data_IF_045412770003
#
_entry.id   IF_045412770003
#
_cell.length_a   1.000
_cell.length_b   1.000
_cell.length_c   1.000
_cell.angle_alpha   90.00
_cell.angle_beta   90.00
_cell.angle_gamma   90.00
#
_symmetry.space_group_name_H-M   'P 1'
#
loop_
_entity.id
_entity.type
_entity.pdbx_description
1 polymer ?
#
# COMPACT_ATOMS: atom_id res chain seq x y z
N UNK A 1 23.52 19.11 -22.39
CA UNK A 1 22.39 18.48 -22.94
C UNK A 1 22.13 18.07 -21.96
N UNK A 2 20.81 18.59 -21.89
CA UNK A 2 19.68 18.02 -20.86
C UNK A 2 19.47 16.92 -21.46
N UNK A 3 19.92 15.97 -19.85
CA UNK A 3 18.94 14.96 -19.50
C UNK A 3 17.24 14.62 -19.28
N UNK A 4 16.73 15.05 -20.21
CA UNK A 4 15.21 14.54 -20.09
C UNK A 4 14.89 13.37 -19.52
N UNK A 5 13.84 13.17 -18.95
CA UNK A 5 13.15 12.51 -18.15
C UNK A 5 12.49 11.92 -19.59
N UNK A 6 12.64 10.25 -19.77
CA UNK A 6 12.12 9.17 -20.77
C UNK A 6 11.24 8.80 -19.55
N UNK A 7 10.01 8.45 -20.13
CA UNK A 7 8.58 8.10 -19.24
C UNK A 7 8.11 6.89 -20.53
N UNK A 8 7.93 6.00 -20.01
CA UNK A 8 7.30 4.76 -21.08
C UNK A 8 5.61 4.81 -20.59
N UNK A 9 5.16 5.67 -21.28
CA UNK A 9 3.48 5.72 -21.23
C UNK A 9 2.36 5.07 -20.87
N UNK A 10 2.87 3.94 -21.79
CA UNK A 10 2.25 2.23 -21.73
C UNK A 10 2.09 1.43 -20.66
N UNK A 11 3.56 1.52 -19.58
CA UNK A 11 3.66 1.22 -18.43
C UNK A 11 3.75 2.13 -17.11
N UNK A 12 3.22 3.36 -17.51
CA UNK A 12 2.94 4.01 -16.25
C UNK A 12 1.46 4.10 -16.26
N UNK A 13 0.73 3.96 -17.44
CA UNK A 13 -0.52 3.75 -17.98
C UNK A 13 -0.89 2.75 -16.91
N UNK A 14 -0.48 1.35 -17.53
CA UNK A 14 -0.54 0.15 -16.68
C UNK A 14 -0.38 -0.07 -15.13
N UNK A 15 0.72 0.89 -14.42
CA UNK A 15 0.92 0.86 -13.02
C UNK A 15 -0.29 1.92 -12.61
N UNK A 16 -0.39 2.98 -13.55
CA UNK A 16 -1.51 4.04 -12.09
C UNK A 16 -3.22 3.95 -12.95
N UNK A 17 -3.32 3.39 -13.69
CA UNK A 17 -4.61 2.52 -14.05
C UNK A 17 -5.85 2.40 -12.81
N UNK A 18 -7.35 2.43 -13.24
CA UNK A 18 -7.88 2.48 -12.26
C UNK A 18 -9.65 2.08 -12.50
N UNK A 19 -10.05 1.11 -12.49
CA UNK A 19 -9.47 -0.15 -11.81
C UNK A 19 -8.57 -1.02 -12.25
N UNK A 20 -7.80 -2.24 -11.65
CA UNK A 20 -6.62 -2.90 -12.32
C UNK A 20 -5.14 -2.66 -12.40
N UNK A 21 -5.03 -1.46 -12.20
CA UNK A 21 -3.62 -1.12 -11.94
C UNK A 21 -2.55 -2.03 -11.20
N UNK A 22 -1.47 -2.11 -11.23
CA UNK A 22 -0.54 -2.68 -10.57
C UNK A 22 -0.37 -2.20 -9.20
N UNK A 23 -0.32 -0.69 -9.16
CA UNK A 23 -0.23 0.39 -7.76
C UNK A 23 -1.53 -0.05 -7.31
N UNK A 24 -2.75 0.60 -7.82
CA UNK A 24 -4.18 -0.22 -6.83
C UNK A 24 -3.98 -1.73 -6.40
N UNK A 25 -3.59 -2.42 -7.22
CA UNK A 25 -3.56 -3.63 -7.21
C UNK A 25 -2.91 -4.06 -5.65
N UNK A 26 -1.67 -3.54 -5.46
CA UNK A 26 -0.73 -3.80 -4.61
C UNK A 26 -1.14 -3.36 -3.35
N UNK A 27 -2.14 -2.34 -3.35
CA UNK A 27 -3.09 -1.66 -1.93
C UNK A 27 -3.57 -2.38 -1.93
N UNK A 28 -4.79 -3.00 -2.74
CA UNK A 28 -5.87 -3.77 -2.42
C UNK A 28 -5.34 -5.09 -1.31
N UNK A 29 -3.92 -5.56 -2.19
CA UNK A 29 -3.37 -6.85 -1.40
C UNK A 29 -2.76 -6.72 0.23
N UNK A 30 -2.43 -5.34 0.02
CA UNK A 30 -1.96 -5.21 1.20
C UNK A 30 -3.04 -4.46 2.26
N UNK A 31 -4.25 -4.32 1.88
CA UNK A 31 -5.49 -4.23 2.97
C UNK A 31 -6.04 -5.54 3.24
N UNK A 32 -5.81 -6.58 2.42
CA UNK A 32 -6.18 -7.60 3.60
C UNK A 32 -5.90 -8.36 4.55
N UNK A 33 -4.40 -8.22 4.98
CA UNK A 33 -3.69 -8.59 6.26
C UNK A 33 -3.93 -7.59 6.76
N UNK A 34 -4.30 -6.13 7.04
CA UNK A 34 -4.67 -5.23 7.85
C UNK A 34 -5.77 -5.33 8.56
N UNK A 35 -6.89 -6.19 7.79
CA UNK A 35 -7.90 -6.27 8.58
C UNK A 35 -7.73 -7.41 9.37
N UNK A 36 -6.55 -8.16 9.13
CA UNK A 36 -6.66 -9.55 10.37
C UNK A 36 -5.72 -8.87 11.54
N UNK A 37 -5.04 -8.03 11.30
CA UNK A 37 -4.30 -7.52 12.07
C UNK A 37 -4.29 -6.59 12.90
N UNK A 38 -5.81 -5.93 12.80
CA UNK A 38 -6.50 -4.90 13.60
C UNK A 38 -7.35 -5.25 13.75
N UNK A 39 -7.65 -6.53 13.37
CA UNK A 39 -9.11 -7.43 15.07
C UNK A 39 -8.47 -7.78 15.72
N UNK A 40 -6.75 -8.30 16.05
CA UNK A 40 -6.32 -8.97 16.81
C UNK A 40 -7.04 -9.77 17.74
N UNK A 41 -7.11 -11.17 16.98
CA UNK A 41 -7.27 -12.76 17.18
C UNK A 41 -6.55 -12.83 18.64
N UNK A 42 -7.16 -12.32 19.71
CA UNK A 42 -6.98 -12.57 21.47
C UNK A 42 -6.72 -13.57 21.71
N UNK A 43 -5.20 -13.87 21.92
CA UNK A 43 -5.16 -15.67 22.77
C UNK A 43 -6.06 -15.49 24.19
N UNK A 44 -7.21 -16.47 24.18
CA UNK A 44 -8.10 -16.84 24.98
C UNK A 44 -7.90 -17.92 25.54
N UNK A 45 -6.74 -18.24 25.55
CA UNK A 45 -6.43 -19.81 26.58
C UNK A 45 -5.95 -19.38 27.81
N UNK A 46 -6.38 -20.19 28.85
CA UNK A 46 -6.15 -20.78 30.39
C UNK A 46 -4.94 -21.39 30.30
N UNK A 47 -3.81 -20.38 29.68
CA UNK A 47 -2.13 -21.26 30.14
C UNK A 47 -1.79 -20.17 30.94
N UNK A 48 -1.24 -20.45 32.47
CA UNK A 48 -0.52 -19.80 33.40
C UNK A 48 0.96 -20.45 33.08
N UNK A 49 1.48 -19.40 31.60
CA UNK A 49 3.22 -19.65 31.64
C UNK A 49 3.43 -18.19 31.38
N UNK A 50 4.45 -17.37 32.25
CA UNK A 50 5.03 -16.29 32.11
C UNK A 50 5.09 -16.10 30.43
N UNK A 51 5.69 -16.68 29.67
CA UNK A 51 6.23 -16.30 28.35
C UNK A 51 4.93 -16.08 27.52
N UNK A 52 3.75 -16.63 27.88
CA UNK A 52 2.31 -16.37 27.03
C UNK A 52 1.94 -15.61 27.57
N UNK A 53 1.82 -15.12 28.79
CA UNK A 53 1.55 -13.19 29.66
C UNK A 53 2.56 -12.17 28.51
N UNK A 54 3.89 -12.57 28.51
CA UNK A 54 4.41 -11.90 27.91
C UNK A 54 3.94 -11.12 25.92
N UNK A 55 3.99 -12.76 25.26
CA UNK A 55 3.05 -12.66 24.14
C UNK A 55 1.86 -11.88 24.16
N UNK A 56 0.97 -11.86 24.83
CA UNK A 56 -0.40 -11.70 24.95
C UNK A 56 -0.30 -9.98 25.39
N UNK A 57 0.68 -9.42 25.82
CA UNK A 57 0.92 -8.25 25.69
C UNK A 57 1.79 -7.35 24.88
N UNK A 58 3.09 -7.83 24.18
CA UNK A 58 3.43 -7.38 23.33
C UNK A 58 3.00 -7.36 22.06
N UNK A 59 2.32 -8.71 21.46
CA UNK A 59 1.78 -9.20 20.35
C UNK A 59 0.40 -7.75 19.61
N UNK A 60 -0.28 -7.69 20.63
CA UNK A 60 -1.54 -6.12 20.03
C UNK A 60 -0.57 -4.80 19.96
N UNK A 61 -0.06 -4.38 20.56
CA UNK A 61 1.22 -3.69 20.08
C UNK A 61 2.65 -3.51 18.97
N UNK A 62 2.79 -5.19 18.88
CA UNK A 62 3.31 -5.19 17.35
C UNK A 62 2.21 -5.50 16.31
N UNK A 63 1.11 -5.89 16.77
CA UNK A 63 0.31 -5.56 15.50
C UNK A 63 -0.61 -4.53 14.75
N UNK A 64 -0.68 -3.66 16.16
CA UNK A 64 -0.47 -2.13 15.23
C UNK A 64 0.28 -1.32 14.99
N UNK A 65 1.51 -1.38 15.53
CA UNK A 65 2.78 -0.79 14.76
C UNK A 65 2.82 -1.68 13.16
N UNK A 66 2.55 -2.42 12.66
CA UNK A 66 2.76 -3.56 11.26
C UNK A 66 1.45 -2.64 10.76
N UNK A 67 0.17 -2.82 11.61
CA UNK A 67 -0.65 -2.53 10.93
C UNK A 67 -0.75 -0.40 10.41
N UNK A 68 -0.27 0.31 11.13
CA UNK A 68 -0.25 1.49 10.73
C UNK A 68 0.94 1.65 9.61
N UNK A 69 2.03 1.04 9.64
CA UNK A 69 3.00 0.44 8.59
C UNK A 69 2.54 0.57 7.50
N UNK A 70 1.55 -0.87 7.37
CA UNK A 70 0.90 -1.23 6.41
C UNK A 70 -0.18 0.00 5.53
N UNK A 71 -0.98 0.29 6.54
CA UNK A 71 -1.88 1.81 6.05
C UNK A 71 -1.21 2.98 5.36
N UNK A 72 -0.12 3.19 6.15
CA UNK A 72 0.66 4.36 5.21
C UNK A 72 1.42 3.81 3.81
N UNK A 73 2.03 2.40 3.59
CA UNK A 73 2.18 2.01 2.35
C UNK A 73 1.16 1.98 1.41
N UNK A 74 -0.04 1.46 2.26
CA UNK A 74 -1.08 1.76 0.71
C UNK A 74 -1.52 3.03 0.52
N UNK A 75 -1.54 4.68 1.37
CA UNK A 75 -1.49 5.38 1.31
C UNK A 75 -0.44 6.46 0.23
N UNK A 76 1.10 5.93 0.35
CA UNK A 76 1.99 6.02 -0.69
C UNK A 76 1.38 5.29 -1.80
N UNK A 77 1.59 4.35 -1.82
CA UNK A 77 0.74 3.46 -3.47
C UNK A 77 -0.64 3.85 -3.88
N UNK A 78 -1.42 4.49 -3.35
CA UNK A 78 -2.83 5.17 -4.06
C UNK A 78 -1.81 6.62 -4.30
N UNK A 79 -1.14 7.71 -3.36
CA UNK A 79 -1.03 8.29 -3.91
C UNK A 79 0.19 8.61 -5.10
N UNK A 80 0.79 7.44 -5.79
CA UNK A 80 1.67 7.69 -6.75
C UNK A 80 0.83 6.80 -7.75
N UNK A 81 -0.20 6.05 -7.92
CA UNK A 81 -0.74 5.79 -8.56
C UNK A 81 -1.46 7.41 -9.39
N UNK A 82 -2.06 8.41 -8.50
CA UNK A 82 -2.72 9.62 -8.70
C UNK A 82 -1.63 10.22 -9.15
N UNK A 83 -0.55 10.52 -8.31
CA UNK A 83 0.84 11.09 -9.31
C UNK A 83 1.13 10.43 -10.51
N UNK A 84 1.24 9.31 -10.73
CA UNK A 84 0.96 8.96 -12.23
C UNK A 84 0.06 9.09 -13.21
N UNK A 85 -1.02 9.58 -12.85
CA UNK A 85 -2.20 9.12 -13.95
C UNK A 85 -2.10 11.39 -14.36
N UNK A 86 -1.45 11.99 -12.84
CA UNK A 86 -1.72 13.12 -13.68
C UNK A 86 -0.36 13.57 -14.69
N UNK A 87 0.57 13.03 -14.42
CA UNK A 87 2.07 13.14 -15.69
C UNK A 87 1.33 12.44 -16.58
N UNK A 88 0.93 11.25 -16.67
CA UNK A 88 0.24 10.81 -18.25
C UNK A 88 -0.61 11.77 -18.93
N UNK A 89 -1.31 12.54 -18.20
CA UNK A 89 -2.79 13.50 -19.01
C UNK A 89 -1.46 14.72 -19.45
N UNK A 90 -0.63 15.37 -18.88
CA UNK A 90 0.46 15.97 -19.14
C UNK A 90 1.29 15.74 -20.50
N UNK A 91 1.51 14.50 -20.27
CA UNK A 91 2.75 13.67 -21.81
C UNK A 91 1.76 14.02 -22.79
N UNK A 92 0.44 13.32 -22.84
CA UNK A 92 -0.72 13.37 -23.69
C UNK A 92 -0.98 14.51 -24.08
N UNK A 93 -1.11 15.78 -23.38
CA UNK A 93 -1.41 17.13 -23.58
C UNK A 93 -0.60 17.51 -24.06
N UNK A 94 0.75 17.34 -24.19
CA UNK A 94 1.78 17.85 -25.15
C UNK A 94 2.30 17.14 -26.29
N UNK A 95 1.38 16.01 -26.07
CA UNK A 95 1.89 15.66 -27.36
C UNK A 95 -0.04 15.73 -28.72
N UNK A 96 -0.61 16.60 -28.00
CA UNK A 96 -1.99 16.84 -28.76
C UNK A 96 -2.79 15.39 -28.52
N UNK A 97 -2.67 14.66 -27.80
CA UNK A 97 -3.24 13.69 -28.01
C UNK A 97 -4.68 13.80 -26.50
N UNK A 98 -4.87 15.15 -26.95
CA UNK A 98 -5.53 15.35 -25.44
C UNK A 98 -7.38 14.77 -25.89
#
# INVERSE_FOLDING_TARGET
MDQGFEIDLEEADKAARYPGGSLAQAAELLRAPLSSLIINETFVQPGKLDEADRLMTTYPAWCAAIGQRLEQGCEVLDANAAALREIIALYRRVDGQG
#
